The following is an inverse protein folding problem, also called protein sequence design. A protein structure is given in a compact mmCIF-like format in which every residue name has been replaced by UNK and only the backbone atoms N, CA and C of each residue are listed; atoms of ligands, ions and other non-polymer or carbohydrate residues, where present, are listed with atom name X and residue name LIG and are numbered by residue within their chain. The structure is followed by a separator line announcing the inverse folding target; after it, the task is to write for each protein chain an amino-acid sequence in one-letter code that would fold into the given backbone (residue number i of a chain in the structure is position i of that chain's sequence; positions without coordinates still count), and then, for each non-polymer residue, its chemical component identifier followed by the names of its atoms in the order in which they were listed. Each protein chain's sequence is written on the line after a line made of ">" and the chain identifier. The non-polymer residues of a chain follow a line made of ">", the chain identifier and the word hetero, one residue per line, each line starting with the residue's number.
data_IF_511128616158
#
_entry.id   IF_511128616158
#
_cell.length_a   1.000
_cell.length_b   1.000
_cell.length_c   1.000
_cell.angle_alpha   90.00
_cell.angle_beta   90.00
_cell.angle_gamma   90.00
#
_symmetry.space_group_name_H-M   'P 1'
#
loop_
_entity.id
_entity.type
_entity.pdbx_description
1 polymer ?
#
# COMPACT_ATOMS: atom_id res chain seq x y z
N UNK A 1 40.91 8.32 -9.16
CA UNK A 1 40.33 6.79 -8.84
C UNK A 1 40.59 5.78 -8.62
N UNK A 2 41.50 5.11 -9.51
CA UNK A 2 42.04 4.07 -9.04
C UNK A 2 42.48 3.77 -8.16
N UNK A 3 43.85 4.55 -7.18
CA UNK A 3 43.93 4.35 -5.67
C UNK A 3 42.98 4.23 -4.57
N UNK A 4 41.63 4.49 -5.11
CA UNK A 4 40.77 4.41 -3.74
C UNK A 4 40.34 3.02 -3.87
N UNK A 5 40.33 2.80 -5.48
CA UNK A 5 40.26 1.33 -5.53
C UNK A 5 40.79 0.23 -5.26
N UNK A 6 41.90 0.43 -5.24
CA UNK A 6 43.11 -0.41 -5.00
C UNK A 6 43.32 -0.63 -3.27
N UNK A 7 43.51 0.31 -2.53
CA UNK A 7 43.09 0.60 -1.37
C UNK A 7 41.75 -0.10 -0.59
N UNK A 8 40.85 -0.07 -1.40
CA UNK A 8 39.47 -0.58 -0.75
C UNK A 8 39.85 -1.79 -1.37
N UNK A 9 40.54 -2.85 -2.42
CA UNK A 9 40.61 -4.09 -2.21
C UNK A 9 41.43 -5.04 -1.73
N UNK A 10 42.22 -3.77 -1.28
CA UNK A 10 43.28 -3.89 -0.08
C UNK A 10 42.99 -4.41 1.20
N UNK A 11 41.99 -3.50 1.53
CA UNK A 11 41.19 -3.97 2.69
C UNK A 11 40.62 -4.92 3.01
N UNK A 12 40.09 -5.70 2.29
CA UNK A 12 38.78 -6.86 1.41
C UNK A 12 40.09 -8.43 1.03
N UNK A 13 40.91 -8.23 0.91
CA UNK A 13 41.89 -9.21 0.29
C UNK A 13 42.04 -10.38 1.69
N UNK A 14 41.61 -11.47 1.64
CA UNK A 14 41.98 -12.80 2.47
C UNK A 14 41.63 -12.14 3.86
N UNK A 15 40.24 -11.33 3.98
CA UNK A 15 39.41 -11.27 5.21
C UNK A 15 38.01 -12.21 5.05
N UNK A 16 37.06 -12.18 5.93
CA UNK A 16 35.97 -12.53 6.24
C UNK A 16 35.17 -11.13 6.17
N UNK A 17 34.91 -10.92 5.07
CA UNK A 17 33.83 -9.88 5.04
C UNK A 17 32.25 -10.01 4.74
N UNK A 18 31.57 -9.21 5.40
CA UNK A 18 30.22 -9.39 5.51
C UNK A 18 29.54 -8.01 4.76
N UNK A 19 28.30 -8.09 3.82
CA UNK A 19 27.66 -6.98 3.41
C UNK A 19 26.59 -6.83 3.44
N UNK A 20 26.78 -5.65 4.31
CA UNK A 20 25.04 -5.12 4.47
C UNK A 20 24.55 -4.46 3.39
N UNK A 21 23.36 -4.80 2.59
CA UNK A 21 22.76 -4.21 2.02
C UNK A 21 21.80 -3.01 2.51
N UNK A 22 20.73 -2.38 1.49
CA UNK A 22 19.84 -0.98 2.17
C UNK A 22 18.18 -1.67 0.90
N UNK A 23 17.61 -1.80 1.46
CA UNK A 23 16.43 -1.57 1.05
C UNK A 23 15.98 -0.06 0.01
N UNK A 24 17.01 1.09 0.25
CA UNK A 24 16.90 2.32 -0.20
C UNK A 24 18.07 1.90 -1.07
N UNK A 25 18.91 1.43 -1.37
CA UNK A 25 20.04 1.22 -2.50
C UNK A 25 19.23 0.68 -3.66
N UNK A 26 20.08 0.71 -4.41
CA UNK A 26 19.20 0.15 -6.24
C UNK A 26 19.78 -1.17 -6.16
N UNK A 27 18.32 -2.01 -6.86
CA UNK A 27 18.98 -3.75 -6.91
C UNK A 27 20.01 -4.24 -7.41
N UNK A 28 20.92 -3.45 -8.67
CA UNK A 28 22.25 -3.05 -8.83
C UNK A 28 23.23 -3.23 -8.03
N UNK A 29 23.03 -2.33 -6.98
CA UNK A 29 24.24 -2.26 -5.52
C UNK A 29 24.28 -3.09 -4.78
N UNK A 30 22.86 -3.44 -4.40
CA UNK A 30 22.77 -4.95 -3.44
C UNK A 30 23.28 -6.09 -4.28
N UNK A 31 22.88 -6.29 -5.95
CA UNK A 31 23.25 -7.46 -6.33
C UNK A 31 24.66 -7.37 -6.34
N UNK A 32 25.47 -6.66 -6.77
CA UNK A 32 26.76 -6.43 -6.64
C UNK A 32 27.94 -6.66 -5.49
N UNK A 33 27.15 -5.94 -4.06
CA UNK A 33 26.99 -6.31 -3.04
C UNK A 33 27.23 -7.75 -2.66
N UNK A 34 26.06 -8.30 -2.99
CA UNK A 34 25.85 -9.88 -2.52
C UNK A 34 26.79 -10.75 -3.31
N UNK A 35 27.10 -10.63 -4.71
CA UNK A 35 27.83 -11.14 -5.59
C UNK A 35 29.58 -10.74 -5.28
N UNK A 36 29.74 -10.10 -4.13
CA UNK A 36 31.14 -9.46 -3.59
C UNK A 36 31.38 -10.34 -2.86
N UNK A 37 30.43 -10.62 -1.50
CA UNK A 37 30.21 -11.33 -0.13
C UNK A 37 30.36 -12.38 -0.54
N UNK A 38 29.35 -13.21 -1.11
CA UNK A 38 28.37 -14.29 -1.33
C UNK A 38 27.39 -14.44 -0.76
N UNK A 39 26.30 -15.39 -0.94
CA UNK A 39 24.71 -15.28 -0.75
C UNK A 39 24.70 -15.23 1.09
N UNK A 40 25.84 -16.03 1.59
CA UNK A 40 25.54 -16.81 2.74
C UNK A 40 26.29 -15.72 4.46
N UNK A 41 26.75 -14.09 3.34
CA UNK A 41 27.36 -13.14 4.02
C UNK A 41 26.64 -12.05 3.85
N UNK A 42 25.50 -12.16 2.88
CA UNK A 42 25.08 -10.83 2.39
C UNK A 42 23.85 -10.81 3.35
N UNK A 43 23.25 -9.64 4.23
CA UNK A 43 22.10 -9.80 5.21
C UNK A 43 21.32 -7.95 4.38
N UNK A 44 19.94 -8.54 4.09
CA UNK A 44 19.30 -6.54 3.47
C UNK A 44 19.29 -5.67 3.99
N UNK A 45 20.13 -5.73 5.57
CA UNK A 45 19.59 -4.36 5.71
C UNK A 45 18.86 -3.82 6.62
N UNK A 46 17.76 -4.69 6.72
CA UNK A 46 16.39 -4.76 7.45
C UNK A 46 16.21 -4.90 9.00
N UNK A 47 15.42 -5.19 9.37
CA UNK A 47 15.39 -5.65 10.84
C UNK A 47 14.51 -7.00 10.77
N UNK A 48 14.28 -7.81 11.34
CA UNK A 48 13.96 -9.42 11.10
C UNK A 48 12.15 -8.95 11.08
N UNK A 49 11.76 -8.38 11.49
CA UNK A 49 10.60 -8.40 11.69
C UNK A 49 10.17 -7.43 10.23
N UNK A 50 10.65 -6.38 9.81
CA UNK A 50 10.84 -6.17 7.57
C UNK A 50 10.92 -7.06 7.24
N UNK A 51 11.90 -7.90 7.64
CA UNK A 51 11.96 -8.63 6.52
C UNK A 51 11.50 -9.98 6.43
N UNK A 52 10.73 -10.16 8.01
CA UNK A 52 9.33 -11.20 7.56
C UNK A 52 8.01 -10.80 6.92
N UNK A 53 7.62 -9.24 7.17
CA UNK A 53 6.61 -8.41 6.40
C UNK A 53 6.44 -8.30 4.81
N UNK A 54 8.26 -8.06 4.50
CA UNK A 54 7.96 -8.11 3.00
C UNK A 54 8.11 -9.35 2.32
N UNK A 55 8.84 -10.69 3.20
CA UNK A 55 8.50 -11.97 2.90
C UNK A 55 7.19 -12.46 2.81
N UNK A 56 6.13 -11.91 3.54
CA UNK A 56 4.65 -12.37 3.09
C UNK A 56 4.30 -11.68 2.29
N UNK A 57 4.38 -10.22 2.34
CA UNK A 57 4.07 -9.52 0.84
C UNK A 57 4.16 -10.40 -0.71
N UNK A 58 5.35 -10.40 -0.48
CA UNK A 58 6.00 -11.26 -1.91
C UNK A 58 5.37 -12.69 -2.40
N UNK A 59 5.62 -13.47 -1.01
CA UNK A 59 4.25 -14.48 -1.05
C UNK A 59 2.89 -14.32 -1.47
N UNK A 60 2.21 -13.69 -0.87
CA UNK A 60 1.11 -12.98 -1.65
C UNK A 60 1.37 -12.54 -3.02
N UNK A 61 2.00 -11.54 -3.67
CA UNK A 61 2.78 -11.52 -4.67
C UNK A 61 2.48 -11.96 -5.79
N UNK A 62 3.34 -13.49 -5.41
CA UNK A 62 3.55 -14.45 -6.35
C UNK A 62 2.57 -15.32 -6.50
N UNK A 63 1.63 -15.20 -5.60
CA UNK A 63 0.35 -16.57 -5.62
C UNK A 63 -0.66 -16.03 -7.20
N UNK A 64 -0.20 -17.12 -8.00
CA UNK A 64 -1.39 -16.53 -9.33
C UNK A 64 -3.10 -16.63 -9.15
N UNK A 65 -3.42 -17.24 -7.92
CA UNK A 65 -4.58 -16.80 -8.02
C UNK A 65 -5.29 -15.17 -7.48
N UNK A 66 -3.97 -14.38 -6.66
CA UNK A 66 -3.94 -13.16 -6.55
C UNK A 66 -4.17 -11.94 -7.55
N UNK A 67 -4.66 -11.05 -7.74
CA UNK A 67 -4.57 -10.03 -8.95
C UNK A 67 -4.30 -8.45 -8.04
N UNK A 68 -3.16 -8.07 -7.95
CA UNK A 68 -2.19 -6.88 -7.68
C UNK A 68 -3.42 -6.16 -8.38
N UNK A 69 -3.91 -5.05 -7.80
CA UNK A 69 -4.51 -4.00 -8.30
C UNK A 69 -3.61 -3.16 -8.76
N UNK A 70 -4.19 -2.23 -9.65
CA UNK A 70 -3.43 -0.72 -10.07
C UNK A 70 -4.35 0.46 -9.75
N UNK A 71 -3.22 1.74 -9.95
CA UNK A 71 -4.38 3.35 -9.94
C UNK A 71 -5.46 2.94 -10.83
N UNK A 72 -5.33 2.37 -11.91
CA UNK A 72 -6.45 2.57 -12.55
C UNK A 72 -7.48 1.25 -12.31
N UNK A 73 -7.07 0.56 -11.74
CA UNK A 73 -8.65 -0.24 -10.85
C UNK A 73 -9.29 0.35 -10.30
N UNK A 74 -9.03 0.91 -9.52
CA UNK A 74 -9.76 2.11 -8.48
C UNK A 74 -10.91 3.05 -9.13
N UNK A 75 -10.17 3.35 -10.39
CA UNK A 75 -11.35 3.78 -11.33
C UNK A 75 -12.44 3.17 -11.54
N UNK A 76 -12.53 1.82 -11.38
CA UNK A 76 -13.52 0.73 -12.16
C UNK A 76 -14.16 0.05 -11.07
N UNK A 77 -13.78 0.79 -9.68
CA UNK A 77 -14.36 -0.29 -8.58
C UNK A 77 -15.97 0.55 -8.29
N UNK A 78 -16.81 -0.04 -7.24
CA UNK A 78 -17.95 0.08 -6.92
C UNK A 78 -17.75 0.43 -5.36
N UNK A 79 -16.59 -0.30 -4.88
CA UNK A 79 -16.61 0.37 -3.68
C UNK A 79 -14.55 -0.03 -3.12
N UNK A 80 -14.44 0.82 -2.36
CA UNK A 80 -12.57 1.18 -1.66
C UNK A 80 -12.40 0.97 -0.50
N UNK A 81 -11.84 -0.32 0.00
CA UNK A 81 -11.44 -0.33 1.89
C UNK A 81 -9.72 -0.02 1.86
N UNK A 82 -10.01 1.28 2.40
CA UNK A 82 -8.13 1.66 2.88
C UNK A 82 -7.86 0.39 4.66
N UNK A 83 -7.33 0.09 4.51
CA UNK A 83 -7.04 -0.79 5.82
C UNK A 83 -5.35 -0.83 6.12
N UNK A 84 -5.12 -0.12 7.32
CA UNK A 84 -4.35 -0.32 7.99
C UNK A 84 -3.03 0.61 7.61
N UNK A 85 -3.64 1.29 6.70
CA UNK A 85 -2.61 2.61 6.06
C UNK A 85 -2.78 4.07 6.04
N UNK A 86 -2.19 5.43 6.03
CA UNK A 86 -2.13 6.26 5.70
C UNK A 86 -1.64 6.71 4.21
N UNK A 87 -2.80 6.86 3.46
CA UNK A 87 -1.97 6.60 1.88
C UNK A 87 -1.82 8.55 1.88
N UNK A 88 -2.50 9.43 2.46
CA UNK A 88 -2.12 10.87 1.96
C UNK A 88 -0.68 10.36 2.59
N UNK A 89 0.11 10.18 3.27
CA UNK A 89 1.71 10.32 4.01
C UNK A 89 2.20 9.34 2.98
N UNK A 90 1.67 7.72 2.74
CA UNK A 90 2.69 7.02 2.23
C UNK A 90 2.72 6.69 0.82
N UNK A 91 1.43 7.10 0.23
CA UNK A 91 1.11 6.64 -1.50
C UNK A 91 0.14 7.91 -1.60
N UNK A 92 0.89 8.78 -1.89
CA UNK A 92 -0.31 10.09 -2.19
C UNK A 92 -0.52 10.21 -3.18
N UNK A 93 -0.44 9.64 -4.23
CA UNK A 93 -1.01 9.23 -5.82
C UNK A 93 -2.01 8.35 -5.72
N UNK A 94 -2.26 7.21 -4.78
CA UNK A 94 -3.37 6.53 -4.49
C UNK A 94 -4.59 7.23 -3.61
N UNK A 95 -4.23 8.09 -2.72
CA UNK A 95 -4.86 8.98 -1.79
C UNK A 95 -5.93 10.19 -3.35
N UNK A 96 -5.07 10.98 -4.10
CA UNK A 96 -5.46 11.38 -5.01
C UNK A 96 -5.83 10.80 -6.22
N UNK A 97 -5.84 9.30 -6.71
CA UNK A 97 -6.72 8.69 -6.77
C UNK A 97 -8.16 8.38 -6.56
N UNK A 98 -8.18 7.89 -5.44
CA UNK A 98 -9.41 7.32 -4.36
C UNK A 98 -10.38 9.14 -4.48
N UNK A 99 -9.57 10.39 -4.12
CA UNK A 99 -10.50 11.41 -4.33
C UNK A 99 -11.17 11.78 -5.85
N UNK A 100 -10.33 11.25 -6.60
CA UNK A 100 -10.70 11.76 -8.29
C UNK A 100 -12.12 10.57 -8.43
N UNK A 101 -11.59 9.47 -8.47
CA UNK A 101 -12.46 8.24 -8.12
C UNK A 101 -13.94 8.46 -7.41
N UNK A 102 -13.88 9.45 -6.49
CA UNK A 102 -14.90 10.01 -5.65
C UNK A 102 -15.73 10.87 -6.27
N UNK A 103 -15.36 11.77 -6.82
CA UNK A 103 -15.66 12.94 -7.92
C UNK A 103 -16.32 12.46 -9.31
N UNK A 104 -15.22 11.45 -9.78
CA UNK A 104 -15.83 11.27 -11.12
C UNK A 104 -17.24 10.18 -10.92
N UNK A 105 -16.84 9.63 -9.86
CA UNK A 105 -18.27 8.78 -9.86
C UNK A 105 -19.39 8.98 -10.17
N UNK A 106 -20.12 8.18 -11.21
CA UNK A 106 -21.65 8.73 -11.40
C UNK A 106 -23.01 8.61 -9.83
N UNK A 107 -23.53 9.32 -10.31
CA UNK A 107 -24.16 9.31 -8.58
C UNK A 107 -25.71 9.29 -9.44
N UNK A 108 -26.35 8.27 -9.43
CA UNK A 108 -27.90 7.94 -9.59
C UNK A 108 -28.99 9.21 -9.04
N UNK A 109 -29.00 10.37 -8.14
CA UNK A 109 -29.16 11.39 -7.82
C UNK A 109 -28.72 12.56 -8.82
N UNK A 110 -27.31 12.35 -8.97
CA UNK A 110 -26.88 13.43 -10.25
C UNK A 110 -27.96 13.40 -11.73
N UNK A 111 -28.08 12.12 -12.04
CA UNK A 111 -29.05 11.25 -13.12
C UNK A 111 -30.37 12.11 -13.25
N UNK A 112 -30.90 11.54 -11.69
CA UNK A 112 -32.33 11.74 -11.61
C UNK A 112 -32.92 13.30 -11.97
N UNK A 113 -31.67 14.47 -11.45
CA UNK A 113 -31.91 15.53 -10.96
C UNK A 113 -31.47 16.24 -12.15
N UNK A 114 -30.94 15.96 -13.28
CA UNK A 114 -30.54 16.47 -14.55
C UNK A 114 -29.21 17.27 -13.95
N UNK A 115 -28.38 17.16 -12.83
CA UNK A 115 -27.41 17.73 -12.58
C UNK A 115 -26.05 18.42 -13.29
N UNK A 116 -25.97 19.36 -14.06
CA UNK A 116 -24.69 19.04 -15.20
C UNK A 116 -23.66 19.17 -14.30
N UNK A 117 -22.40 18.28 -14.81
CA UNK A 117 -21.12 18.11 -14.09
C UNK A 117 -20.06 19.49 -13.55
N UNK A 118 -20.46 20.32 -14.49
CA UNK A 118 -20.10 21.82 -14.04
C UNK A 118 -20.70 22.62 -12.97
N UNK A 119 -21.29 22.06 -12.17
CA UNK A 119 -22.26 22.34 -11.20
C UNK A 119 -21.76 22.16 -10.05
N UNK A 120 -20.53 22.03 -9.27
CA UNK A 120 -19.66 21.77 -8.30
C UNK A 120 -20.46 22.07 -7.23
N UNK A 121 -21.35 22.88 -6.91
CA UNK A 121 -21.63 23.58 -5.82
C UNK A 121 -23.24 22.51 -5.56
N UNK A 122 -23.97 22.25 -7.01
CA UNK A 122 -24.93 21.16 -6.79
C UNK A 122 -24.67 19.99 -6.27
N UNK A 123 -23.33 19.45 -7.11
CA UNK A 123 -22.66 18.42 -6.65
C UNK A 123 -22.53 18.26 -5.51
N UNK A 124 -21.66 18.97 -4.70
CA UNK A 124 -20.90 18.54 -3.40
C UNK A 124 -22.46 18.54 -2.51
N UNK A 125 -23.55 19.09 -2.51
CA UNK A 125 -24.72 19.41 -1.82
C UNK A 125 -25.44 18.24 -2.31
N UNK A 126 -25.01 17.45 -3.08
CA UNK A 126 -25.56 16.04 -3.17
C UNK A 126 -25.32 14.80 -2.18
N UNK A 127 -23.72 15.43 -3.20
CA UNK A 127 -22.79 13.76 -2.39
C UNK A 127 -22.61 13.93 -0.84
N UNK A 128 -23.14 15.02 0.09
CA UNK A 128 -22.63 15.57 1.17
C UNK A 128 -24.24 14.51 1.80
N UNK A 129 -25.01 13.94 1.05
CA UNK A 129 -26.39 13.30 1.07
C UNK A 129 -26.53 12.10 0.89
N UNK A 130 -25.35 11.24 0.48
CA UNK A 130 -25.30 9.96 -0.25
C UNK A 130 -24.21 9.57 0.33
N UNK A 131 -24.21 8.42 1.25
CA UNK A 131 -23.25 7.39 1.31
C UNK A 131 -21.94 7.28 0.15
N UNK A 132 -20.80 7.03 0.78
CA UNK A 132 -19.50 7.79 0.10
C UNK A 132 -19.01 6.13 -0.01
N UNK A 133 -18.60 5.49 -0.85
CA UNK A 133 -18.22 3.91 -1.32
C UNK A 133 -16.65 3.97 -0.83
N UNK A 134 -16.10 4.50 0.07
CA UNK A 134 -15.07 4.39 0.62
C UNK A 134 -15.01 4.32 2.20
N UNK A 135 -14.77 2.84 2.70
CA UNK A 135 -14.22 2.85 4.13
C UNK A 135 -13.25 2.85 4.56
N UNK A 136 -12.43 3.12 5.70
CA UNK A 136 -11.21 3.79 6.53
C UNK A 136 -11.19 2.68 7.58
N UNK A 137 -9.90 1.76 7.15
CA UNK A 137 -9.67 1.53 8.68
C UNK A 137 -8.49 1.88 9.11
N UNK A 138 -7.74 2.51 9.89
CA UNK A 138 -6.29 2.91 10.14
C UNK A 138 -6.16 3.14 11.89
N UNK A 139 -4.92 2.90 12.24
CA UNK A 139 -4.89 2.98 13.61
C UNK A 139 -4.83 4.37 14.49
N UNK A 140 -4.72 5.34 13.11
CA UNK A 140 -5.23 6.96 13.79
C UNK A 140 -5.73 7.58 12.59
N UNK A 141 -6.63 8.87 12.97
CA UNK A 141 -7.35 9.60 11.99
C UNK A 141 -6.57 9.96 10.62
N UNK A 142 -6.71 10.21 9.47
CA UNK A 142 -6.06 10.51 8.08
C UNK A 142 -6.73 11.48 7.22
N UNK A 143 -6.31 12.18 6.49
CA UNK A 143 -7.31 13.36 5.82
C UNK A 143 -8.47 12.70 4.49
N UNK A 144 -8.16 11.19 4.41
CA UNK A 144 -9.24 10.86 3.72
C UNK A 144 -10.62 10.56 4.82
N UNK A 145 -10.18 10.67 6.18
CA UNK A 145 -11.61 10.17 6.74
C UNK A 145 -12.53 11.49 6.71
N UNK A 146 -12.57 12.42 5.86
CA UNK A 146 -13.35 13.57 5.90
C UNK A 146 -14.28 13.50 4.49
N UNK A 147 -13.99 11.85 3.86
CA UNK A 147 -14.45 12.07 2.35
C UNK A 147 -14.77 10.44 2.94
N UNK A 148 -14.42 9.49 3.39
CA UNK A 148 -15.24 8.50 3.95
C UNK A 148 -16.49 8.38 4.28
N UNK A 149 -17.00 7.30 4.07
CA UNK A 149 -18.51 6.46 4.82
C UNK A 149 -18.19 6.55 5.97
N UNK A 150 -17.88 5.82 5.99
CA UNK A 150 -17.63 5.17 7.62
C UNK A 150 -15.77 5.36 8.15
N UNK A 151 -15.41 5.34 9.34
CA UNK A 151 -14.05 5.33 9.56
C UNK A 151 -14.32 4.25 10.93
N UNK A 152 -13.19 3.61 10.83
CA UNK A 152 -12.51 2.73 12.25
C UNK A 152 -11.35 3.11 12.65
N UNK A 153 -11.07 3.22 14.08
CA UNK A 153 -9.61 3.42 14.32
C UNK A 153 -9.31 2.38 15.58
N UNK A 154 -8.70 1.53 15.19
CA UNK A 154 -8.09 0.34 15.98
C UNK A 154 -6.91 0.09 16.30
N UNK A 155 -6.28 -0.40 17.30
CA UNK A 155 -5.00 -1.30 17.05
C UNK A 155 -4.87 -2.14 15.81
N UNK A 156 -3.25 -2.30 15.48
CA UNK A 156 -2.93 -3.23 14.44
C UNK A 156 -3.71 -4.60 14.11
N UNK A 157 -3.68 -5.23 15.45
CA UNK A 157 -4.40 -7.30 15.81
C UNK A 157 -5.98 -6.70 15.81
N UNK A 158 -6.22 -5.48 15.78
CA UNK A 158 -8.11 -5.34 15.66
C UNK A 158 -8.46 -5.09 14.42
N UNK A 159 -7.47 -4.33 13.57
CA UNK A 159 -7.70 -4.31 12.30
C UNK A 159 -7.52 -5.38 11.72
N UNK A 160 -7.02 -6.06 12.13
CA UNK A 160 -6.62 -7.64 11.43
C UNK A 160 -7.81 -8.66 11.97
N UNK A 161 -8.45 -8.37 12.88
CA UNK A 161 -9.55 -9.33 12.96
C UNK A 161 -10.89 -8.68 12.21
N UNK A 162 -10.31 -7.24 11.85
CA UNK A 162 -11.87 -6.65 11.13
C UNK A 162 -11.66 -7.40 9.84
N UNK A 163 -10.40 -7.11 8.76
CA UNK A 163 -10.35 -7.53 7.54
C UNK A 163 -10.68 -9.18 7.54
N UNK A 164 -10.29 -9.99 8.81
CA UNK A 164 -10.99 -11.66 8.46
C UNK A 164 -12.75 -11.85 8.58
N UNK A 165 -12.69 -10.64 9.95
CA UNK A 165 -14.32 -10.57 9.28
C UNK A 165 -15.11 -9.72 8.40
N UNK A 166 -14.49 -9.13 7.51
CA UNK A 166 -15.29 -8.72 6.61
C UNK A 166 -15.27 -10.01 5.30
N UNK A 167 -13.85 -10.41 5.60
CA UNK A 167 -13.33 -11.53 4.25
C UNK A 167 -14.97 -12.94 4.41
N UNK A 168 -14.75 -13.02 6.09
CA UNK A 168 -16.18 -14.13 6.32
C UNK A 168 -17.52 -13.84 5.60
N UNK A 169 -17.61 -12.46 6.15
CA UNK A 169 -19.29 -12.00 5.82
C UNK A 169 -19.14 -11.68 3.62
N UNK A 170 -18.19 -11.82 3.17
CA UNK A 170 -18.42 -11.41 2.19
C UNK A 170 -18.07 -12.77 1.04
N UNK A 171 -17.32 -13.69 1.79
CA UNK A 171 -16.95 -15.12 1.68
C UNK A 171 -17.28 -16.01 2.49
N UNK A 172 -18.28 -17.15 2.57
CA UNK A 172 -18.14 -17.94 3.88
C UNK A 172 -17.35 -19.02 3.88
N UNK A 173 -16.82 -19.25 2.57
CA UNK A 173 -15.29 -20.02 3.25
C UNK A 173 -14.33 -19.75 3.50
N UNK A 174 -13.82 -18.56 3.62
CA UNK A 174 -12.92 -17.81 4.58
C UNK A 174 -12.94 -17.83 5.94
N UNK A 175 -11.63 -18.26 6.93
CA UNK A 175 -11.92 -18.82 8.26
C UNK A 175 -12.72 -17.42 9.19
N UNK A 176 -13.43 -18.66 9.96
CA UNK A 176 -13.73 -17.06 10.73
C UNK A 176 -12.75 -16.56 11.86
N UNK A 177 -13.14 -15.59 12.15
CA UNK A 177 -12.74 -14.33 13.32
C UNK A 177 -12.61 -15.35 14.64
#
# INVERSE_FOLDING_TARGET
>A
SSDLLDVAAGMLRGRRVVGIGSPRASLEANYALRTLVGPDRFFRGMSEADDRLVGAVLEVAADPRLRLGSAADIHRADAVLVLGEDLTNTAPMLDLTIRTWLHLRPNPVEERNHIRRWNDAGITRIKRREPSALWIATTHATKLDAVAAETCHAAPDDLVRLALAIAHEVDAGAPPV
#
